data_IF_048726960601
#
_entry.id   IF_048726960601
#
_cell.length_a   1.000
_cell.length_b   1.000
_cell.length_c   1.000
_cell.angle_alpha   90.00
_cell.angle_beta   90.00
_cell.angle_gamma   90.00
#
_symmetry.space_group_name_H-M   'P 1'
#
loop_
_entity.id
_entity.type
_entity.pdbx_description
1 polymer ?
#
# COMPACT_ATOMS: atom_id res chain seq x y z
N UNK A 1 -28.93 -15.58 -16.34
CA UNK A 1 -27.99 -15.18 -15.82
C UNK A 1 -26.89 -16.53 -15.05
N UNK A 2 -26.01 -17.11 -15.73
CA UNK A 2 -24.88 -17.78 -14.58
C UNK A 2 -24.50 -17.51 -13.69
N UNK A 3 -24.76 -17.72 -12.22
CA UNK A 3 -23.77 -17.54 -11.06
C UNK A 3 -21.94 -18.28 -11.19
N UNK A 4 -21.43 -17.38 -11.44
CA UNK A 4 -19.76 -17.68 -11.85
C UNK A 4 -19.35 -17.63 -10.49
N UNK A 5 -18.96 -18.95 -9.66
CA UNK A 5 -18.59 -18.89 -8.53
C UNK A 5 -16.86 -18.34 -7.88
N UNK A 6 -16.98 -17.76 -7.08
CA UNK A 6 -15.81 -16.80 -6.91
C UNK A 6 -14.70 -18.20 -6.94
N UNK A 7 -14.91 -18.83 -6.47
CA UNK A 7 -13.45 -20.02 -6.84
C UNK A 7 -12.47 -19.79 -5.92
N UNK A 8 -11.44 -20.21 -5.94
CA UNK A 8 -9.63 -19.45 -4.97
C UNK A 8 -9.48 -18.12 -5.65
N UNK A 9 -10.22 -16.87 -6.32
CA UNK A 9 -9.69 -15.83 -6.50
C UNK A 9 -9.56 -15.09 -5.02
N UNK A 10 -10.68 -15.12 -4.50
CA UNK A 10 -10.95 -14.07 -3.18
C UNK A 10 -9.96 -14.92 -2.03
N UNK A 11 -9.51 -16.02 -2.26
CA UNK A 11 -8.56 -16.43 -1.81
C UNK A 11 -7.41 -16.01 -1.63
N UNK A 12 -6.97 -15.78 -3.03
CA UNK A 12 -5.41 -15.88 -3.72
C UNK A 12 -5.32 -14.20 -3.13
N UNK A 13 -6.50 -13.24 -3.36
CA UNK A 13 -5.87 -12.19 -3.34
C UNK A 13 -6.05 -11.22 -2.00
N UNK A 14 -6.76 -12.69 -0.69
CA UNK A 14 -6.29 -11.85 0.92
C UNK A 14 -4.84 -12.61 0.88
N UNK A 15 -4.67 -13.58 0.81
CA UNK A 15 -3.14 -14.17 0.30
C UNK A 15 -2.05 -13.14 0.46
N UNK A 16 -2.07 -12.02 -0.96
CA UNK A 16 -1.37 -11.43 -1.45
C UNK A 16 -1.15 -10.22 -0.53
N UNK A 17 -2.66 -10.00 -0.10
CA UNK A 17 -2.59 -8.87 0.70
C UNK A 17 -2.05 -9.14 2.49
N UNK A 18 -2.10 -10.04 2.97
CA UNK A 18 -1.48 -10.52 4.17
C UNK A 18 0.28 -10.74 4.12
N UNK A 19 0.73 -11.25 2.92
CA UNK A 19 2.04 -10.99 2.31
C UNK A 19 2.55 -9.74 2.58
N UNK A 20 1.99 -8.83 2.28
CA UNK A 20 2.44 -7.34 1.91
C UNK A 20 2.37 -6.79 3.59
N UNK A 21 1.12 -7.42 4.19
CA UNK A 21 1.35 -6.52 5.44
C UNK A 21 1.92 -7.45 6.55
N UNK A 22 2.86 -8.66 6.51
CA UNK A 22 3.80 -9.29 7.11
C UNK A 22 4.91 -8.45 7.69
N UNK A 23 5.14 -7.13 7.10
CA UNK A 23 6.16 -6.22 7.18
C UNK A 23 5.38 -5.25 8.38
N UNK A 24 3.85 -4.65 9.04
CA UNK A 24 3.47 -4.32 9.21
C UNK A 24 3.75 -4.36 11.06
N UNK A 25 3.93 -3.03 12.17
CA UNK A 25 4.14 -3.39 13.60
C UNK A 25 2.61 -3.60 13.85
N UNK A 26 2.59 -4.46 14.58
CA UNK A 26 1.35 -4.84 15.40
C UNK A 26 -0.16 -5.64 14.59
N UNK A 27 -1.20 -5.31 15.35
CA UNK A 27 -2.49 -6.32 14.68
C UNK A 27 -3.07 -6.09 13.33
N UNK A 28 -2.50 -5.80 12.81
CA UNK A 28 -2.97 -5.42 11.41
C UNK A 28 -3.23 -6.73 10.93
N UNK A 29 -2.53 -7.82 10.86
CA UNK A 29 -2.62 -9.04 10.19
C UNK A 29 -3.71 -10.31 10.41
N UNK A 30 -5.03 -9.74 11.83
CA UNK A 30 -5.82 -10.35 12.41
C UNK A 30 -7.04 -10.08 11.64
N UNK A 31 -7.15 -8.83 11.21
CA UNK A 31 -8.26 -8.07 10.49
C UNK A 31 -7.71 -7.35 8.81
N UNK A 32 -9.10 -8.40 7.99
CA UNK A 32 -8.57 -8.29 6.58
C UNK A 32 -9.11 -6.33 6.40
N UNK A 33 -10.15 -6.16 7.15
CA UNK A 33 -10.05 -4.42 6.75
C UNK A 33 -8.84 -3.68 7.11
N UNK A 34 -8.34 -4.15 8.25
CA UNK A 34 -7.09 -2.91 8.64
C UNK A 34 -6.11 -3.14 7.53
N UNK A 35 -5.56 -4.67 7.40
CA UNK A 35 -4.36 -5.00 5.72
C UNK A 35 -4.95 -3.82 5.26
N UNK A 36 -6.24 -3.94 4.68
CA UNK A 36 -6.61 -2.87 2.77
C UNK A 36 -6.68 -1.91 3.67
N UNK A 37 -6.73 -0.61 4.77
CA UNK A 37 -6.48 0.37 4.70
C UNK A 37 -5.11 0.64 5.24
N UNK A 38 -4.27 0.02 5.68
CA UNK A 38 -2.71 0.21 5.77
C UNK A 38 -2.36 -0.49 4.48
N UNK A 39 -2.37 -1.03 3.69
CA UNK A 39 -1.81 -0.69 2.22
C UNK A 39 -2.10 0.36 1.67
N UNK A 40 -3.34 1.07 1.39
CA UNK A 40 -3.67 1.83 0.72
C UNK A 40 -3.18 3.48 1.56
N UNK A 41 -2.81 3.43 2.72
CA UNK A 41 -1.81 4.38 3.28
C UNK A 41 -0.56 4.34 3.35
N UNK A 42 0.34 3.32 3.04
CA UNK A 42 1.30 2.95 2.55
C UNK A 42 1.81 3.18 0.76
N UNK A 43 1.36 3.06 0.42
CA UNK A 43 0.85 3.55 -1.35
C UNK A 43 0.72 4.72 -1.04
N UNK A 44 -0.03 5.27 -0.59
CA UNK A 44 0.11 6.88 -0.50
C UNK A 44 0.72 7.67 0.18
N UNK A 45 1.39 7.39 1.21
CA UNK A 45 2.87 7.34 1.44
C UNK A 45 4.45 7.63 0.57
N UNK A 46 3.69 6.58 0.29
CA UNK A 46 5.43 6.11 -0.91
C UNK A 46 5.19 7.37 -2.10
N UNK A 47 4.17 7.30 -2.36
CA UNK A 47 3.98 8.67 -3.44
C UNK A 47 4.41 9.92 -3.02
N UNK A 48 3.70 10.23 -2.11
CA UNK A 48 3.92 11.52 -1.07
C UNK A 48 5.46 11.62 -0.92
N UNK A 49 6.16 10.25 -0.67
CA UNK A 49 7.52 10.41 -0.37
C UNK A 49 8.56 10.79 -1.61
N UNK A 50 7.76 10.02 -2.85
CA UNK A 50 8.87 10.49 -3.83
C UNK A 50 8.55 11.93 -4.47
N UNK A 51 7.02 12.57 -4.71
CA UNK A 51 7.12 13.68 -4.82
C UNK A 51 7.75 14.87 -3.61
N UNK A 52 7.98 14.88 -2.24
CA UNK A 52 8.43 15.47 -1.68
C UNK A 52 9.89 15.60 -2.02
N UNK A 53 10.53 14.37 -2.13
CA UNK A 53 11.99 14.34 -2.38
C UNK A 53 12.16 15.16 -4.06
N UNK A 54 11.51 14.89 -4.84
CA UNK A 54 11.81 16.00 -6.35
C UNK A 54 11.63 17.08 -5.82
N UNK A 55 10.47 17.89 -4.88
CA UNK A 55 10.60 19.23 -4.38
C UNK A 55 11.84 19.60 -3.70
N UNK A 56 12.52 18.41 -3.01
CA UNK A 56 13.04 19.20 -1.94
C UNK A 56 14.70 18.74 -2.47
N UNK A 57 15.17 18.25 -3.35
CA UNK A 57 16.10 18.26 -4.70
C UNK A 57 16.02 19.36 -5.53
N UNK A 58 14.63 20.37 -6.08
CA UNK A 58 14.68 21.46 -6.94
C UNK A 58 14.86 22.47 -5.99
N UNK A 59 14.56 22.55 -4.54
CA UNK A 59 14.55 23.35 -3.64
C UNK A 59 16.12 23.76 -2.98
N UNK A 60 17.03 22.49 -2.79
CA UNK A 60 18.02 22.46 -3.14
C UNK A 60 19.24 22.63 -4.21
N UNK A 61 18.46 22.55 -5.35
CA UNK A 61 19.56 22.46 -6.19
C UNK A 61 19.11 24.55 -6.92
N UNK A 62 17.87 25.11 -6.61
CA UNK A 62 17.54 25.99 -6.71
C UNK A 62 18.09 27.16 -6.20
N UNK A 63 18.57 26.60 -5.00
CA UNK A 63 19.50 28.00 -3.92
C UNK A 63 20.66 28.32 -3.53
N UNK A 64 21.47 27.38 -4.64
CA UNK A 64 22.64 26.93 -4.80
C UNK A 64 23.01 27.90 -6.10
N UNK A 65 22.39 28.87 -7.09
CA UNK A 65 22.37 29.86 -7.80
C UNK A 65 22.48 31.10 -7.39
#
# INVERSE_FOLDING_TARGET
MTRVPRGYIARRRRTKMRSFASNFRGAHLRLNRMITQQVKRAFVSSLIEIEVGKRGIFVVCGSLG
#
